data_IF_692501256177
#
_entry.id   IF_692501256177
#
_cell.length_a   1.000
_cell.length_b   1.000
_cell.length_c   1.000
_cell.angle_alpha   90.00
_cell.angle_beta   90.00
_cell.angle_gamma   90.00
#
_symmetry.space_group_name_H-M   'P 1'
#
loop_
_entity.id
_entity.type
_entity.pdbx_description
1 polymer ?
#
# COMPACT_ATOMS: atom_id res chain seq x y z
N UNK A 1 6.90 19.69 10.87
CA UNK A 1 7.07 18.79 9.81
C UNK A 1 7.03 17.46 10.13
N UNK A 2 6.87 16.68 11.18
CA UNK A 2 6.45 15.47 11.65
C UNK A 2 4.61 15.25 11.42
N UNK A 3 3.62 16.39 11.63
CA UNK A 3 2.38 16.16 11.31
C UNK A 3 1.95 16.51 10.11
N UNK A 4 3.07 17.33 9.21
CA UNK A 4 2.72 16.92 7.93
C UNK A 4 3.43 15.80 6.91
N UNK A 5 4.04 15.24 7.92
CA UNK A 5 4.42 13.97 7.02
C UNK A 5 3.72 12.75 7.56
N UNK A 6 3.15 13.02 9.32
CA UNK A 6 1.69 12.25 9.41
C UNK A 6 0.60 12.51 8.84
N UNK A 7 0.43 13.15 8.01
CA UNK A 7 -1.23 13.56 7.67
C UNK A 7 -0.80 13.45 6.12
N UNK A 8 0.64 13.22 5.14
CA UNK A 8 1.30 12.71 4.31
C UNK A 8 0.89 11.18 4.19
N UNK A 9 1.64 10.40 5.30
CA UNK A 9 1.14 8.83 5.03
C UNK A 9 -0.64 8.43 5.09
N UNK A 10 -0.83 8.92 6.25
CA UNK A 10 -2.09 8.47 6.29
C UNK A 10 -3.26 9.09 4.96
N UNK A 11 -2.77 10.16 4.44
CA UNK A 11 -3.20 10.62 2.77
C UNK A 11 -2.81 9.02 1.99
N UNK A 12 -1.91 8.48 1.35
CA UNK A 12 -1.48 7.78 1.00
C UNK A 12 -2.22 6.46 1.36
N UNK A 13 -1.97 6.09 2.53
CA UNK A 13 -3.09 4.83 2.73
C UNK A 13 -4.41 5.45 2.55
N UNK A 14 -5.04 6.10 2.90
CA UNK A 14 -6.68 6.12 2.63
C UNK A 14 -6.82 6.08 1.09
N UNK A 15 -5.95 6.78 0.28
CA UNK A 15 -5.34 6.63 -1.35
C UNK A 15 -5.66 5.34 -1.53
N UNK A 16 -4.85 4.21 -0.91
CA UNK A 16 -4.96 3.29 -1.68
C UNK A 16 -5.49 2.34 -1.12
N UNK A 17 -6.36 2.73 0.28
CA UNK A 17 -7.77 1.83 0.05
C UNK A 17 -8.49 2.21 -0.56
N UNK A 18 -8.70 3.75 -0.49
CA UNK A 18 -10.25 4.10 -1.66
C UNK A 18 -9.89 3.24 -3.10
N UNK A 19 -8.55 3.20 -3.93
CA UNK A 19 -8.56 2.59 -4.92
C UNK A 19 -8.48 1.35 -5.20
N UNK A 20 -8.18 0.43 -4.14
CA UNK A 20 -8.89 -0.76 -3.78
C UNK A 20 -10.61 -1.21 -3.54
N UNK A 21 -10.77 -0.27 -2.81
CA UNK A 21 -12.35 -0.61 -2.64
C UNK A 21 -13.16 0.17 -4.25
N UNK A 22 -12.80 0.93 -4.96
CA UNK A 22 -13.29 0.94 -6.56
C UNK A 22 -12.91 0.53 -7.38
N UNK A 23 -11.69 -0.44 -7.45
CA UNK A 23 -10.97 -1.23 -8.03
C UNK A 23 -12.62 -2.23 -8.81
N UNK A 24 -12.36 -2.20 -10.47
CA UNK A 24 -13.08 -2.88 -10.60
C UNK A 24 -12.35 -3.58 -12.49
N UNK A 25 -12.54 -4.39 -13.47
CA UNK A 25 -12.10 -4.71 -14.23
C UNK A 25 -11.63 -3.36 -15.05
N UNK A 26 -11.93 -2.45 -14.93
CA UNK A 26 -11.46 -1.59 -16.23
C UNK A 26 -9.89 -0.66 -15.57
N UNK A 27 -10.23 -1.17 -14.35
CA UNK A 27 -9.07 -0.03 -13.50
C UNK A 27 -7.75 -1.21 -12.98
N UNK A 28 -8.56 -2.53 -13.00
CA UNK A 28 -7.44 -3.55 -12.21
C UNK A 28 -5.93 -3.13 -13.10
N UNK A 29 -5.85 -3.03 -13.56
CA UNK A 29 -4.24 -2.65 -14.33
C UNK A 29 -3.61 -1.48 -13.59
N UNK A 30 -4.13 -0.30 -13.49
CA UNK A 30 -4.22 1.03 -12.78
C UNK A 30 -3.70 0.52 -11.53
N UNK A 31 -4.61 -0.17 -10.97
CA UNK A 31 -4.45 -0.68 -9.12
C UNK A 31 -3.12 -0.80 -9.21
N UNK A 32 -2.46 -2.08 -9.81
CA UNK A 32 -0.87 -2.21 -9.44
C UNK A 32 -0.25 -1.65 -9.58
N UNK A 33 -0.61 -0.55 -10.46
CA UNK A 33 0.49 0.90 -10.92
C UNK A 33 0.52 1.79 -9.25
N UNK A 34 -1.18 1.95 -9.04
CA UNK A 34 -1.04 2.39 -7.75
C UNK A 34 -0.69 2.19 -7.19
N UNK A 35 -0.89 1.16 -6.17
CA UNK A 35 -0.23 0.46 -5.01
C UNK A 35 1.08 0.37 -5.19
N UNK A 36 2.27 0.30 -6.34
CA UNK A 36 3.56 -0.08 -6.43
C UNK A 36 4.21 1.63 -6.13
N UNK A 37 3.08 2.72 -6.31
CA UNK A 37 3.50 4.03 -6.82
C UNK A 37 3.12 4.38 -4.99
N UNK A 38 2.41 4.30 -4.66
CA UNK A 38 1.61 4.42 -3.43
C UNK A 38 3.15 3.99 -2.30
N UNK A 39 3.18 2.30 -2.35
CA UNK A 39 4.59 1.49 -1.59
C UNK A 39 5.98 2.37 -1.62
N UNK A 40 6.13 2.68 -2.96
CA UNK A 40 7.15 3.02 -2.86
C UNK A 40 7.78 4.64 -2.82
N UNK A 41 6.14 5.61 -2.66
CA UNK A 41 6.37 6.97 -1.78
C UNK A 41 6.28 6.93 -0.29
N UNK A 42 5.87 6.01 0.31
CA UNK A 42 6.32 5.52 2.10
C UNK A 42 7.32 5.23 2.18
N UNK A 43 8.53 4.19 1.48
CA UNK A 43 9.41 3.78 1.37
C UNK A 43 10.51 4.82 1.29
N UNK A 44 10.28 6.05 0.70
CA UNK A 44 11.63 6.86 0.56
C UNK A 44 11.81 7.93 1.27
N UNK A 45 10.35 7.73 2.38
CA UNK A 45 10.16 9.02 3.37
C UNK A 45 10.85 8.32 4.75
N UNK A 46 10.27 6.77 4.97
CA UNK A 46 10.74 6.32 6.36
C UNK A 46 11.90 5.45 6.23
N UNK A 47 12.34 5.63 7.36
CA UNK A 47 13.60 4.73 7.78
C UNK A 47 13.62 2.99 7.53
N UNK A 48 14.22 2.35 6.66
CA UNK A 48 14.37 0.86 6.09
C UNK A 48 14.61 0.43 7.85
N UNK A 49 13.24 -0.42 7.39
CA UNK A 49 13.09 -1.91 8.37
C UNK A 49 12.34 -2.94 8.16
N UNK A 50 12.70 -3.93 8.73
CA UNK A 50 12.32 -5.23 7.90
C UNK A 50 10.59 -5.46 8.42
N UNK A 51 9.94 -5.02 9.09
CA UNK A 51 8.78 -4.92 9.09
C UNK A 51 8.12 -4.14 8.27
N UNK A 52 8.52 -2.66 8.04
CA UNK A 52 8.31 -1.89 6.94
C UNK A 52 8.50 -2.92 5.15
N UNK A 53 9.56 -3.52 5.43
CA UNK A 53 9.86 -4.10 3.63
C UNK A 53 8.25 -5.09 3.90
N UNK A 54 8.21 -5.70 4.82
CA UNK A 54 7.38 -7.59 4.77
C UNK A 54 5.97 -6.81 4.71
N UNK A 55 5.97 -5.62 5.62
CA UNK A 55 4.27 -5.01 5.25
C UNK A 55 4.25 -4.05 3.68
N UNK A 56 5.09 -3.86 3.08
CA UNK A 56 5.14 -3.36 1.67
C UNK A 56 4.81 -4.43 0.94
N UNK A 57 5.74 -5.97 0.99
CA UNK A 57 5.34 -6.52 0.64
C UNK A 57 4.27 -6.90 0.05
N UNK A 58 4.04 -7.29 1.21
CA UNK A 58 2.32 -7.56 1.53
C UNK A 58 1.33 -7.38 0.65
N UNK A 59 1.17 -5.92 0.81
CA UNK A 59 -0.06 -4.82 0.01
C UNK A 59 0.39 -5.07 -1.30
N UNK A 60 1.15 -4.59 -1.81
CA UNK A 60 1.98 -4.83 -3.05
C UNK A 60 1.13 -6.69 -3.42
N UNK A 61 1.80 -7.80 -3.15
CA UNK A 61 1.01 -8.99 -2.88
C UNK A 61 -0.12 -9.18 -3.47
N UNK A 62 -1.35 -8.50 -2.46
CA UNK A 62 -1.97 -8.56 -1.88
C UNK A 62 -3.22 -8.28 -3.26
N UNK A 63 -2.76 -6.79 -3.10
CA UNK A 63 -3.15 -6.04 -4.40
C UNK A 63 -3.32 -6.67 -5.65
N UNK A 64 -1.47 -7.12 -5.99
CA UNK A 64 -1.50 -7.66 -7.32
C UNK A 64 -2.60 -8.97 -7.69
N UNK A 65 -2.87 -9.87 -6.57
CA UNK A 65 -3.62 -10.98 -6.27
C UNK A 65 -4.97 -10.50 -6.90
N UNK A 66 -5.48 -9.58 -6.32
CA UNK A 66 -6.80 -9.14 -6.49
C UNK A 66 -7.06 -8.30 -7.97
N UNK A 67 -5.91 -7.62 -7.96
CA UNK A 67 -6.21 -7.34 -9.52
C UNK A 67 -6.30 -8.66 -10.94
N UNK A 68 -5.47 -9.13 -10.68
CA UNK A 68 -5.68 -10.57 -11.39
C UNK A 68 -6.75 -11.18 -10.94
N UNK A 69 -7.43 -11.22 -9.79
CA UNK A 69 -8.65 -11.96 -10.28
C UNK A 69 -9.83 -10.91 -10.96
N UNK A 70 -9.70 -9.19 -10.78
CA UNK A 70 -10.71 -8.78 -11.99
C UNK A 70 -10.26 -8.98 -13.25
N UNK A 71 -9.15 -9.08 -13.68
CA UNK A 71 -8.41 -9.69 -15.01
C UNK A 71 -9.51 -10.92 -15.54
N UNK A 72 -9.12 -11.70 -14.61
CA UNK A 72 -9.35 -12.96 -14.96
C UNK A 72 -11.44 -13.35 -15.18
N UNK A 73 -11.81 -12.17 -14.59
CA UNK A 73 -13.23 -12.42 -14.27
C UNK A 73 -13.47 -13.42 -13.07
N UNK A 74 -12.48 -13.49 -12.23
CA UNK A 74 -12.93 -14.67 -11.32
C UNK A 74 -14.48 -14.24 -10.95
N UNK A 75 -14.91 -15.85 -9.84
CA UNK A 75 -16.11 -15.83 -9.40
C UNK A 75 -16.02 -14.45 -8.34
N UNK A 76 -17.19 -13.85 -7.86
CA UNK A 76 -17.31 -12.27 -7.38
C UNK A 76 -16.67 -13.13 -5.72
N UNK A 77 -17.10 -14.30 -5.06
CA UNK A 77 -16.45 -14.79 -3.80
C UNK A 77 -15.00 -14.83 -3.91
N UNK A 78 -14.39 -14.92 -4.78
CA UNK A 78 -13.15 -15.41 -5.22
C UNK A 78 -12.43 -13.56 -5.47
N UNK A 79 -13.16 -12.88 -5.98
CA UNK A 79 -12.60 -11.24 -6.40
C UNK A 79 -12.86 -10.40 -4.82
N UNK A 80 -14.14 -10.85 -4.15
CA UNK A 80 -14.25 -10.28 -2.81
C UNK A 80 -13.41 -10.64 -1.80
N UNK A 81 -12.80 -12.06 -1.95
CA UNK A 81 -12.01 -12.63 -0.52
C UNK A 81 -10.45 -11.75 -0.64
N UNK A 82 -10.27 -11.98 -1.81
CA UNK A 82 -8.98 -10.93 -2.74
C UNK A 82 -9.30 -9.75 -2.49
N UNK A 83 -9.83 -9.46 -2.28
CA UNK A 83 -10.11 -7.92 -1.97
C UNK A 83 -9.89 -7.64 -0.22
N UNK A 84 -10.75 -8.40 0.23
CA UNK A 84 -10.65 -8.19 1.51
C UNK A 84 -9.39 -8.58 2.30
N UNK A 85 -8.39 -9.50 1.21
CA UNK A 85 -7.15 -9.88 1.89
C UNK A 85 -6.30 -8.46 1.40
N UNK A 86 -6.47 -7.83 0.71
CA UNK A 86 -5.53 -6.60 0.44
C UNK A 86 -6.03 -5.46 1.03
N UNK A 87 -7.24 -5.33 1.86
CA UNK A 87 -7.94 -4.17 2.51
C UNK A 87 -6.91 -4.91 3.76
N UNK A 88 -7.05 -5.76 4.59
CA UNK A 88 -6.10 -6.10 5.85
C UNK A 88 -4.76 -5.80 5.66
N UNK A 89 -4.15 -5.88 4.45
CA UNK A 89 -2.66 -5.90 4.35
C UNK A 89 -2.16 -4.33 4.25
N UNK A 90 -3.23 -3.55 3.81
CA UNK A 90 -2.84 -2.19 3.71
C UNK A 90 -3.49 -1.86 5.42
N UNK A 91 -4.17 -2.10 6.10
CA UNK A 91 -4.29 -2.01 7.30
C UNK A 91 -3.19 -1.80 8.04
N UNK A 92 -2.43 -3.37 7.83
CA UNK A 92 -1.51 -4.16 8.68
C UNK A 92 -0.07 -3.35 8.09
N UNK A 93 -0.14 -2.57 7.15
CA UNK A 93 1.19 -1.24 6.98
C UNK A 93 1.04 0.02 6.87
N UNK A 94 -0.34 0.37 7.37
CA UNK A 94 -0.49 1.39 8.51
C UNK A 94 -0.52 1.46 10.31
N UNK A 95 -0.71 0.12 10.42
CA UNK A 95 -0.06 -0.30 11.59
C UNK A 95 1.85 0.27 12.11
N UNK A 96 2.34 -0.77 10.99
CA UNK A 96 3.85 -0.26 10.96
C UNK A 96 4.09 0.90 10.55
N UNK A 97 3.56 1.73 9.75
CA UNK A 97 4.07 3.03 9.67
C UNK A 97 3.88 4.01 10.97
N UNK A 98 2.67 3.73 11.95
CA UNK A 98 2.54 4.24 13.23
C UNK A 98 3.63 3.84 13.80
N UNK A 99 4.08 2.86 13.90
CA UNK A 99 5.88 2.72 14.72
C UNK A 99 6.87 2.45 14.30
N UNK A 100 6.51 3.37 12.79
CA UNK A 100 7.95 3.78 12.23
C UNK A 100 8.87 4.86 12.72
N UNK A 101 10.10 4.58 12.49
CA UNK A 101 11.03 6.43 12.38
C UNK A 101 11.45 6.38 10.88
N UNK A 102 11.68 7.39 11.47
CA UNK A 102 11.51 9.04 9.95
C UNK A 102 12.61 8.75 9.77
N UNK A 103 12.96 9.02 8.26
CA UNK A 103 13.96 9.36 7.04
C UNK A 103 14.63 10.60 8.19
N UNK A 104 15.17 11.20 8.89
CA UNK A 104 15.75 12.48 9.14
C UNK A 104 16.63 12.63 7.79
N UNK A 105 15.87 13.64 7.28
CA UNK A 105 17.05 14.32 6.31
C UNK A 105 18.29 15.30 7.07
N UNK A 106 19.27 13.77 6.97
CA UNK A 106 20.07 14.71 8.20
C UNK A 106 22.00 14.41 7.76
N UNK A 107 22.04 13.70 6.56
CA UNK A 107 23.43 13.04 6.85
C UNK A 107 23.64 12.49 5.40
N UNK A 108 23.98 13.81 4.79
CA UNK A 108 24.87 13.76 2.98
C UNK A 108 25.85 13.26 3.49
N UNK A 109 26.42 11.72 2.73
CA UNK A 109 28.12 11.49 3.54
C UNK A 109 29.04 12.45 2.68
N UNK A 110 29.78 12.86 3.48
CA UNK A 110 30.83 14.02 2.97
C UNK A 110 31.57 13.21 1.17
#
# INVERSE_FOLDING_TARGET
MAERIEELLACEIETLRADVLKAGVLNAKALQESAESHVAHLNEVLCESPALHDASFAVITHVIAFARRLYSQAAIAESEEARRAALAAIDGLAVVLGQAEWRTTGEVPA
#
